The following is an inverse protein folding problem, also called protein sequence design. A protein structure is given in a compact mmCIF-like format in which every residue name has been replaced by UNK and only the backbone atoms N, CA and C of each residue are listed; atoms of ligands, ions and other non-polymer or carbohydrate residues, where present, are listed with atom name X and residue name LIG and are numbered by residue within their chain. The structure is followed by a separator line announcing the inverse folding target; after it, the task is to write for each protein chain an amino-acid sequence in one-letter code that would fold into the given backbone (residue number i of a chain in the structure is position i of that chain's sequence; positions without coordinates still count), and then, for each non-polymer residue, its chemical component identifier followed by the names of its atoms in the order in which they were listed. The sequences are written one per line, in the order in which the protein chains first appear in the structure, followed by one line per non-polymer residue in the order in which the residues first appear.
data_IF_268537187363
#
_entry.id   IF_268537187363
#
_cell.length_a   1.000
_cell.length_b   1.000
_cell.length_c   1.000
_cell.angle_alpha   90.00
_cell.angle_beta   90.00
_cell.angle_gamma   90.00
#
_symmetry.space_group_name_H-M   'P 1'
#
loop_
_entity.id
_entity.type
_entity.pdbx_description
1 polymer ?
#
# COMPACT_ATOMS: atom_id res chain seq x y z
N UNK A 1 -22.57 7.14 11.38
CA UNK A 1 -22.69 8.42 10.78
C UNK A 1 -21.93 9.73 11.77
N UNK A 2 -21.95 9.72 13.37
CA UNK A 2 -21.34 10.21 14.01
C UNK A 2 -20.19 11.06 14.39
N UNK A 3 -19.17 10.46 13.20
CA UNK A 3 -17.53 10.82 12.93
C UNK A 3 -17.97 11.61 11.48
N UNK A 4 -18.91 12.35 10.82
CA UNK A 4 -19.14 13.00 9.44
C UNK A 4 -19.72 13.77 10.28
N UNK A 5 -19.04 15.46 9.63
CA UNK A 5 -20.00 16.50 10.22
C UNK A 5 -21.57 16.55 8.99
N UNK A 6 -22.74 17.01 9.32
CA UNK A 6 -24.00 16.85 8.86
C UNK A 6 -23.95 15.50 8.05
N UNK A 7 -24.41 16.25 6.51
CA UNK A 7 -24.90 14.83 5.71
C UNK A 7 -23.42 14.43 4.84
N UNK A 8 -22.32 15.01 5.10
CA UNK A 8 -21.29 14.60 4.27
C UNK A 8 -21.07 12.80 4.08
N UNK A 9 -21.21 12.36 4.75
CA UNK A 9 -21.49 11.23 4.81
C UNK A 9 -22.44 10.32 3.50
N UNK A 10 -23.11 10.77 3.00
CA UNK A 10 -24.29 10.91 1.92
C UNK A 10 -23.39 11.04 0.62
N UNK A 11 -21.85 10.87 0.63
CA UNK A 11 -21.25 11.29 -0.61
C UNK A 11 -19.66 10.71 -0.64
N UNK A 12 -19.65 10.03 0.99
CA UNK A 12 -18.68 10.07 1.95
C UNK A 12 -17.38 9.57 0.97
N UNK A 13 -17.48 8.74 0.08
CA UNK A 13 -16.59 7.41 -0.18
C UNK A 13 -16.32 6.61 0.78
N UNK A 14 -14.77 5.86 1.16
CA UNK A 14 -14.17 4.68 1.67
C UNK A 14 -14.44 3.50 0.42
N UNK A 15 -14.08 3.22 -0.57
CA UNK A 15 -14.14 2.25 -1.34
C UNK A 15 -13.45 0.96 -1.12
N UNK A 16 -13.98 -0.02 -1.44
CA UNK A 16 -12.97 -1.54 -1.05
C UNK A 16 -12.39 -1.96 -2.32
N UNK A 17 -12.05 -1.46 -3.40
CA UNK A 17 -11.72 -1.52 -4.34
C UNK A 17 -10.26 -2.61 -4.59
N UNK A 18 -9.36 -3.09 -3.41
CA UNK A 18 -8.62 -4.03 -3.53
C UNK A 18 -8.89 -5.87 -2.72
N UNK A 19 -8.31 -6.52 -2.88
CA UNK A 19 -9.28 -7.98 -2.19
C UNK A 19 -8.62 -7.52 -0.80
N UNK A 20 -9.72 -8.32 0.29
CA UNK A 20 -9.61 -8.43 1.52
C UNK A 20 -8.80 -9.82 1.89
N UNK A 21 -9.05 -10.24 2.98
CA UNK A 21 -8.13 -11.92 3.09
C UNK A 21 -8.83 -12.08 4.25
N UNK A 22 -9.26 -13.82 3.77
CA UNK A 22 -9.82 -14.15 4.67
C UNK A 22 -9.32 -15.51 6.07
N UNK A 23 -9.39 -15.18 7.37
CA UNK A 23 -8.43 -16.38 8.48
C UNK A 23 -9.67 -17.54 8.76
N UNK A 24 -10.03 -18.36 8.65
CA UNK A 24 -10.54 -20.04 8.41
C UNK A 24 -10.56 -20.34 10.21
N UNK A 25 -9.45 -20.00 10.33
CA UNK A 25 -9.52 -20.24 11.81
C UNK A 25 -10.53 -19.48 13.03
N UNK A 26 -10.71 -18.14 12.52
CA UNK A 26 -11.48 -17.30 13.42
C UNK A 26 -12.58 -16.78 12.38
N UNK A 27 -13.32 -17.46 11.41
CA UNK A 27 -13.99 -16.98 10.71
C UNK A 27 -14.23 -15.79 10.38
N UNK A 28 -13.04 -14.50 10.10
CA UNK A 28 -12.83 -13.27 9.70
C UNK A 28 -12.83 -13.14 8.88
N UNK A 29 -13.72 -12.26 8.16
CA UNK A 29 -12.81 -11.35 7.20
C UNK A 29 -12.44 -9.87 6.62
N UNK A 30 -11.03 -9.78 6.83
CA UNK A 30 -10.26 -8.68 6.85
C UNK A 30 -9.84 -7.82 5.84
N UNK A 31 -10.82 -6.53 5.38
CA UNK A 31 -10.47 -5.73 4.28
C UNK A 31 -10.31 -4.26 4.48
N UNK A 32 -9.31 -3.89 3.59
CA UNK A 32 -9.01 -2.48 3.91
C UNK A 32 -10.03 -1.70 3.36
N UNK A 33 -10.24 -0.35 3.68
CA UNK A 33 -11.29 0.63 3.13
C UNK A 33 -10.58 1.43 2.37
N UNK A 34 -11.01 2.41 1.65
CA UNK A 34 -10.26 3.30 0.60
C UNK A 34 -10.43 5.26 1.46
N UNK A 35 -9.80 5.97 0.95
CA UNK A 35 -10.44 7.68 1.03
C UNK A 35 -11.82 7.71 1.01
N UNK A 36 -11.64 9.07 1.91
CA UNK A 36 -13.05 9.79 2.15
C UNK A 36 -13.03 10.36 0.98
N UNK A 37 -14.43 11.21 0.49
CA UNK A 37 -14.58 12.24 -0.80
C UNK A 37 -15.26 13.58 -0.29
N UNK A 38 -14.80 14.68 -1.01
CA UNK A 38 -13.62 14.40 -1.94
C UNK A 38 -12.29 14.52 -1.01
N UNK A 39 -11.31 14.05 -1.98
CA UNK A 39 -9.62 13.58 -1.50
C UNK A 39 -9.06 14.47 -0.94
N UNK A 40 -9.26 15.77 -1.80
CA UNK A 40 -8.43 16.62 -1.02
C UNK A 40 -8.59 17.88 0.05
N UNK A 41 -9.76 18.06 -0.07
CA UNK A 41 -10.68 18.80 0.56
C UNK A 41 -11.67 18.07 1.71
N UNK A 42 -10.89 17.96 3.04
CA UNK A 42 -11.23 17.79 4.30
C UNK A 42 -12.13 18.67 5.13
N UNK A 43 -12.20 19.83 4.84
CA UNK A 43 -12.96 21.14 5.49
C UNK A 43 -14.52 20.71 5.21
N UNK A 44 -14.93 20.30 3.88
CA UNK A 44 -16.33 20.12 3.47
C UNK A 44 -17.05 18.47 4.67
N UNK A 45 -16.01 18.18 4.98
CA UNK A 45 -16.40 16.92 5.26
C UNK A 45 -15.76 16.29 6.77
N UNK A 46 -15.89 17.36 7.72
CA UNK A 46 -14.98 17.24 9.21
C UNK A 46 -15.17 16.34 10.20
N UNK A 47 -14.16 15.73 10.73
CA UNK A 47 -14.52 14.74 11.61
C UNK A 47 -13.03 13.23 11.03
N UNK A 48 -13.32 12.43 12.31
CA UNK A 48 -12.81 11.18 11.22
C UNK A 48 -13.01 10.44 10.26
N UNK A 49 -13.99 10.63 9.68
CA UNK A 49 -14.67 10.01 8.66
C UNK A 49 -14.89 8.46 8.87
N UNK A 50 -15.32 7.72 9.88
CA UNK A 50 -15.19 6.44 9.42
C UNK A 50 -16.30 5.56 8.93
N UNK A 51 -15.95 4.41 7.79
CA UNK A 51 -14.93 3.50 8.06
C UNK A 51 -14.15 3.80 6.85
N UNK A 52 -13.73 5.00 6.71
CA UNK A 52 -12.80 5.40 5.39
C UNK A 52 -11.16 4.88 6.22
N UNK A 53 -10.56 4.75 4.94
CA UNK A 53 -8.80 4.24 5.43
C UNK A 53 -8.80 3.70 6.88
N UNK A 54 -9.15 2.40 6.47
CA UNK A 54 -9.50 1.07 7.86
C UNK A 54 -9.15 0.16 7.37
N UNK A 55 -8.14 -0.56 8.14
CA UNK A 55 -8.64 -2.09 8.19
C UNK A 55 -9.87 -2.64 8.84
N UNK A 56 -10.99 -3.15 8.44
CA UNK A 56 -12.17 -3.70 9.13
C UNK A 56 -12.18 -5.13 8.98
N UNK A 57 -12.62 -5.66 10.52
CA UNK A 57 -12.79 -7.30 10.35
C UNK A 57 -13.77 -7.38 10.78
N UNK A 58 -14.50 -8.44 9.80
CA UNK A 58 -16.12 -8.60 9.64
C UNK A 58 -16.06 -10.33 9.62
N UNK A 59 -17.61 -10.90 10.40
CA UNK A 59 -17.31 -12.19 10.42
C UNK A 59 -18.44 -12.38 9.00
N UNK A 60 -17.60 -13.62 8.49
CA UNK A 60 -17.82 -13.91 7.26
C UNK A 60 -19.04 -14.34 7.01
N UNK A 61 -19.74 -14.99 7.90
CA UNK A 61 -21.15 -15.44 7.22
C UNK A 61 -22.18 -14.85 8.01
N UNK A 62 -22.05 -13.21 8.45
CA UNK A 62 -22.88 -12.30 8.89
C UNK A 62 -23.04 -11.33 8.10
N UNK A 63 -21.56 -10.40 8.13
CA UNK A 63 -20.95 -9.31 8.08
C UNK A 63 -21.11 -8.64 8.62
N UNK A 64 -21.45 -8.92 9.97
CA UNK A 64 -21.51 -8.04 10.84
C UNK A 64 -19.90 -7.51 11.44
N UNK A 65 -19.85 -6.39 12.13
CA UNK A 65 -18.32 -5.56 12.28
C UNK A 65 -18.02 -6.27 13.47
N UNK A 66 -16.94 -6.91 13.38
CA UNK A 66 -15.85 -7.28 14.80
C UNK A 66 -15.34 -6.13 15.08
N UNK A 67 -14.02 -5.61 14.41
CA UNK A 67 -13.72 -4.21 14.87
C UNK A 67 -12.83 -3.73 13.93
N UNK A 68 -11.96 -2.74 14.02
CA UNK A 68 -11.53 -1.77 13.01
C UNK A 68 -10.57 -1.06 13.70
N UNK A 69 -9.77 -0.45 12.09
CA UNK A 69 -8.76 -0.05 12.82
C UNK A 69 -8.65 1.22 11.73
N UNK A 70 -8.27 2.33 12.15
CA UNK A 70 -8.44 3.43 11.27
C UNK A 70 -6.49 4.13 10.69
N UNK A 71 -6.48 3.92 9.95
CA UNK A 71 -4.72 4.41 9.53
C UNK A 71 -4.82 5.70 9.46
N UNK A 72 -5.85 6.53 8.56
CA UNK A 72 -5.63 7.78 8.35
C UNK A 72 -7.18 8.48 8.18
N UNK A 73 -7.23 8.89 9.45
CA UNK A 73 -8.45 9.69 10.09
C UNK A 73 -8.70 11.38 9.44
N UNK A 74 -9.98 11.80 8.87
CA UNK A 74 -9.65 12.85 8.40
C UNK A 74 -9.01 13.07 6.61
N UNK A 75 -8.47 11.77 5.97
CA UNK A 75 -7.34 11.93 5.13
C UNK A 75 -7.71 12.74 4.04
N UNK A 76 -6.72 13.99 3.64
CA UNK A 76 -6.76 14.99 2.64
C UNK A 76 -5.70 14.81 1.43
N UNK A 77 -5.00 13.10 1.87
CA UNK A 77 -3.40 13.36 0.55
C UNK A 77 -4.23 11.67 -0.06
N UNK A 78 -5.20 11.32 -0.10
CA UNK A 78 -5.43 9.78 -0.79
C UNK A 78 -4.68 8.83 -0.28
N UNK A 79 -5.02 8.72 1.15
CA UNK A 79 -3.86 7.56 1.68
C UNK A 79 -4.37 6.37 2.29
N UNK A 80 -5.40 5.49 0.96
CA UNK A 80 -6.11 4.53 0.92
C UNK A 80 -5.51 3.41 1.94
N UNK A 81 -6.40 2.83 2.39
CA UNK A 81 -6.31 1.66 3.48
C UNK A 81 -6.76 0.37 2.64
N UNK A 82 -6.58 0.30 1.20
CA UNK A 82 -7.13 -0.48 -0.12
C UNK A 82 -5.83 -1.87 0.70
N UNK A 83 -4.93 -1.71 0.80
CA UNK A 83 -3.58 -2.51 0.49
C UNK A 83 -4.05 -4.23 1.33
N UNK A 84 -3.60 -5.14 0.92
CA UNK A 84 -3.92 -6.77 1.63
C UNK A 84 -3.75 -6.32 2.78
N UNK A 85 -4.61 -6.60 3.70
CA UNK A 85 -4.36 -7.06 4.97
C UNK A 85 -3.44 -8.51 5.35
N UNK A 86 -2.34 -8.68 5.86
CA UNK A 86 -2.00 -9.96 5.97
C UNK A 86 -2.31 -10.68 7.34
N UNK A 87 -2.67 -11.94 7.34
CA UNK A 87 -2.43 -12.71 8.65
C UNK A 87 -1.47 -13.40 8.81
N UNK A 88 -0.63 -13.01 9.27
CA UNK A 88 0.67 -13.57 10.35
C UNK A 88 0.58 -13.74 11.46
N UNK A 89 1.35 -15.25 11.95
CA UNK A 89 1.95 -15.39 13.20
C UNK A 89 2.96 -15.29 13.36
N UNK A 90 3.63 -14.68 14.15
CA UNK A 90 5.01 -14.07 14.62
C UNK A 90 5.30 -13.48 15.80
N UNK A 91 6.47 -13.92 16.57
CA UNK A 91 7.11 -13.57 17.75
C UNK A 91 6.82 -11.92 18.20
N UNK A 92 6.56 -11.80 18.94
CA UNK A 92 6.24 -9.95 19.32
C UNK A 92 6.14 -10.07 20.83
N UNK A 93 6.95 -8.82 21.70
CA UNK A 93 7.32 -9.02 23.04
C UNK A 93 7.39 -10.24 23.84
N UNK A 94 7.90 -11.41 23.17
CA UNK A 94 8.14 -12.82 23.57
C UNK A 94 7.28 -13.59 23.66
N UNK A 95 6.03 -13.39 23.23
CA UNK A 95 5.07 -14.34 22.50
C UNK A 95 5.07 -14.55 21.70
N UNK A 96 4.17 -15.22 20.92
CA UNK A 96 3.54 -15.83 19.27
C UNK A 96 2.42 -14.50 19.43
N UNK A 97 1.99 -14.49 18.79
CA UNK A 97 0.91 -13.47 18.47
C UNK A 97 0.24 -13.35 16.91
N UNK A 98 -1.06 -13.71 17.05
CA UNK A 98 -1.77 -13.71 15.84
C UNK A 98 -2.16 -12.20 15.26
N UNK A 99 -1.34 -11.80 14.71
CA UNK A 99 -1.74 -10.33 13.85
C UNK A 99 -2.22 -10.43 12.15
N UNK A 100 -2.61 -9.25 12.19
CA UNK A 100 -2.86 -8.67 10.91
C UNK A 100 -1.83 -7.81 10.39
N UNK A 101 -1.29 -7.64 9.64
CA UNK A 101 -0.34 -6.81 9.26
C UNK A 101 -0.46 -6.06 7.95
N UNK A 102 -0.39 -4.82 7.91
CA UNK A 102 -1.00 -4.23 6.85
C UNK A 102 0.19 -2.74 6.33
N UNK A 103 0.00 -3.08 4.99
CA UNK A 103 1.47 -2.04 5.00
C UNK A 103 0.31 -0.91 3.84
N UNK A 104 0.17 0.08 4.88
CA UNK A 104 -0.43 1.20 4.42
C UNK A 104 -0.16 2.19 3.32
N UNK A 105 -0.62 2.70 2.57
CA UNK A 105 -0.47 3.89 1.66
C UNK A 105 0.17 4.79 1.92
N UNK A 106 -0.26 5.45 3.53
CA UNK A 106 -0.06 6.28 4.40
C UNK A 106 1.90 6.20 5.14
N UNK A 107 2.53 5.32 4.78
CA UNK A 107 4.24 5.15 4.90
C UNK A 107 4.19 3.94 5.88
N UNK A 108 3.46 3.57 6.57
CA UNK A 108 3.86 2.67 7.55
C UNK A 108 3.51 1.50 7.42
N UNK A 109 3.78 0.41 7.95
CA UNK A 109 3.35 -0.82 8.10
C UNK A 109 2.98 -1.12 10.04
N UNK A 110 1.48 -0.83 9.58
CA UNK A 110 0.89 -1.55 11.00
C UNK A 110 0.61 -3.06 11.62
N UNK A 111 0.86 -3.53 12.67
CA UNK A 111 0.43 -4.63 13.33
C UNK A 111 -0.93 -4.75 14.42
N UNK A 112 -1.77 -5.58 14.44
CA UNK A 112 -2.82 -5.57 14.83
C UNK A 112 -2.89 -6.57 15.63
N UNK A 113 -3.23 -6.72 16.89
CA UNK A 113 -4.03 -8.04 17.21
C UNK A 113 -4.93 -8.59 16.40
N UNK A 114 -4.97 -10.05 16.01
CA UNK A 114 -5.62 -10.66 14.49
C UNK A 114 -7.35 -10.93 15.07
N UNK A 115 -7.13 -10.65 16.94
CA UNK A 115 -8.78 -11.40 17.15
C UNK A 115 -9.57 -9.79 18.19
N UNK A 116 -8.59 -9.34 18.29
CA UNK A 116 -9.62 -8.11 18.89
C UNK A 116 -9.21 -6.35 18.61
N UNK A 117 -8.48 -6.64 17.18
CA UNK A 117 -7.97 -5.06 16.24
C UNK A 117 -6.96 -4.21 17.47
N UNK A 118 -6.84 -5.06 18.76
CA UNK A 118 -5.54 -4.01 19.22
C UNK A 118 -4.46 -3.32 18.64
N UNK A 119 -3.65 -2.39 18.40
CA UNK A 119 -3.02 -2.01 18.34
C UNK A 119 -1.51 -2.50 18.73
N UNK A 120 -0.56 -3.23 18.23
CA UNK A 120 0.83 -3.97 18.74
C UNK A 120 1.53 -2.80 18.13
N UNK A 121 1.99 -2.43 17.27
CA UNK A 121 2.98 -1.29 16.30
C UNK A 121 2.65 -0.89 15.13
N UNK A 122 3.56 0.52 14.71
CA UNK A 122 3.39 0.92 13.75
C UNK A 122 4.72 1.46 13.26
N UNK A 123 5.53 0.95 12.22
CA UNK A 123 7.03 1.61 11.88
C UNK A 123 6.56 2.14 10.49
N UNK A 124 7.29 3.31 10.06
CA UNK A 124 7.68 3.80 8.79
C UNK A 124 8.61 2.76 8.07
N UNK A 125 7.89 2.61 6.69
CA UNK A 125 8.82 1.87 5.72
C UNK A 125 9.50 2.17 4.35
N UNK A 126 8.93 3.95 4.58
CA UNK A 126 9.47 4.82 4.15
C UNK A 126 9.79 6.24 4.27
N UNK A 127 10.14 7.69 3.48
CA UNK A 127 9.74 8.43 4.48
C UNK A 127 8.23 9.59 5.07
N UNK A 128 8.09 9.26 5.60
CA UNK A 128 7.16 10.05 6.78
C UNK A 128 7.48 11.54 7.08
N UNK A 129 6.45 12.29 6.43
CA UNK A 129 6.91 13.76 7.25
C UNK A 129 5.27 14.51 7.63
N UNK A 130 4.06 14.29 7.12
CA UNK A 130 2.72 14.58 7.52
C UNK A 130 2.17 14.59 9.29
N UNK A 131 2.41 13.16 9.49
CA UNK A 131 2.02 12.92 10.63
C UNK A 131 2.86 12.65 11.64
N UNK A 132 2.82 12.23 12.73
CA UNK A 132 3.32 11.84 13.84
C UNK A 132 2.50 10.95 14.79
N UNK A 133 2.89 9.65 15.29
CA UNK A 133 1.72 8.92 15.62
C UNK A 133 1.40 9.16 17.22
N UNK A 134 -0.30 8.81 17.60
CA UNK A 134 0.19 8.59 19.35
C UNK A 134 -0.27 7.10 19.79
N UNK A 135 0.19 7.09 21.25
CA UNK A 135 0.44 5.30 21.83
C UNK A 135 -0.40 4.50 21.17
N UNK A 136 -1.99 4.76 20.37
CA UNK A 136 -2.73 3.27 20.09
C UNK A 136 -2.51 3.95 18.34
N UNK A 137 -1.24 4.51 18.15
CA UNK A 137 -1.37 4.25 16.78
C UNK A 137 -1.70 5.09 15.63
N UNK A 138 -2.76 5.87 15.97
CA UNK A 138 -3.55 6.55 15.56
C UNK A 138 -2.77 7.94 14.61
N UNK A 139 -2.39 8.23 13.30
CA UNK A 139 -1.80 9.13 13.37
C UNK A 139 -2.22 10.50 13.44
N UNK A 140 -1.78 11.38 13.92
CA UNK A 140 -2.04 13.41 14.42
C UNK A 140 -1.54 13.81 13.53
N UNK A 141 -1.73 14.68 12.62
CA UNK A 141 -1.18 15.84 11.52
C UNK A 141 -0.46 16.60 12.52
N UNK A 142 0.94 16.54 12.01
CA UNK A 142 1.47 17.96 12.58
C UNK A 142 1.31 19.17 12.23
N UNK A 143 1.05 20.18 12.87
CA UNK A 143 0.79 21.84 12.74
C UNK A 143 1.13 22.37 11.71
N UNK A 144 2.07 21.68 11.08
CA UNK A 144 2.54 22.48 9.67
C UNK A 144 1.78 21.83 8.45
N UNK A 145 0.99 20.90 8.36
CA UNK A 145 0.23 20.29 7.53
C UNK A 145 -1.45 20.76 7.36
N UNK A 146 -1.88 21.41 8.55
CA UNK A 146 -3.40 22.41 8.88
C UNK A 146 -3.47 22.56 7.34
N UNK A 147 -2.34 23.61 6.97
CA UNK A 147 -2.85 24.08 5.73
C UNK A 147 -1.52 23.30 4.94
N UNK A 148 -1.47 22.57 3.67
CA UNK A 148 -0.96 22.07 3.00
C UNK A 148 -0.44 22.72 2.26
N UNK A 149 -0.93 23.58 1.39
CA UNK A 149 -0.80 24.42 0.04
C UNK A 149 0.47 24.65 -0.28
N UNK A 150 1.40 24.72 0.58
CA UNK A 150 3.00 25.26 0.45
C UNK A 150 4.21 23.99 0.88
N UNK A 151 3.46 23.05 1.12
CA UNK A 151 4.48 21.90 1.85
C UNK A 151 4.11 20.59 0.69
N UNK A 152 5.65 20.13 1.12
CA UNK A 152 5.53 19.05 -0.21
C UNK A 152 5.31 17.64 1.43
N UNK A 153 4.12 17.10 0.84
CA UNK A 153 3.99 15.66 1.65
C UNK A 153 4.64 14.42 1.30
N UNK A 154 5.11 13.94 2.30
CA UNK A 154 5.74 12.05 1.84
C UNK A 154 4.98 11.23 2.64
N UNK A 155 4.85 10.64 2.57
CA UNK A 155 4.31 9.87 0.82
C UNK A 155 3.26 10.83 0.13
N UNK A 156 3.35 11.16 -0.96
CA UNK A 156 2.43 11.68 -1.90
C UNK A 156 1.51 11.37 -2.31
N UNK A 157 0.59 11.50 -3.31
CA UNK A 157 -1.00 11.37 -3.66
C UNK A 157 -0.64 9.63 -3.47
N UNK A 158 0.75 9.09 -4.26
CA UNK A 158 0.57 7.50 -4.93
C UNK A 158 1.31 7.15 -3.54
N UNK A 159 1.15 7.43 -2.08
CA UNK A 159 1.40 6.40 -0.96
C UNK A 159 3.06 5.74 -1.13
N UNK A 160 2.96 5.56 0.08
CA UNK A 160 4.42 5.23 0.31
C UNK A 160 4.19 3.52 -0.41
N UNK A 161 3.14 2.93 -0.39
CA UNK A 161 2.69 1.67 -1.42
C UNK A 161 1.70 2.11 -2.28
N UNK A 162 1.24 1.58 -3.00
CA UNK A 162 -0.30 1.83 -3.77
C UNK A 162 -0.97 0.34 -3.81
N UNK A 163 -1.84 -0.08 -4.67
CA UNK A 163 -2.56 -1.10 -4.76
C UNK A 163 -1.66 -2.34 -5.24
N UNK A 164 -0.16 -2.16 -5.86
CA UNK A 164 0.79 -3.56 -5.92
C UNK A 164 0.77 -3.97 -4.58
N UNK A 165 0.81 -5.45 -4.63
CA UNK A 165 0.70 -6.51 -3.46
C UNK A 165 2.25 -6.21 -2.85
N UNK A 166 2.48 -6.76 -1.52
CA UNK A 166 3.62 -6.96 -0.80
C UNK A 166 3.38 -8.29 -0.59
N UNK A 167 4.88 -8.63 -0.40
CA UNK A 167 4.77 -10.08 -0.08
C UNK A 167 5.06 -10.81 1.37
N UNK A 168 5.13 -12.00 1.81
CA UNK A 168 6.05 -12.25 3.35
C UNK A 168 6.57 -13.65 2.86
N UNK A 169 7.80 -13.44 4.18
CA UNK A 169 8.35 -14.73 4.02
C UNK A 169 8.53 -15.08 5.35
N UNK A 170 7.82 -16.13 5.94
CA UNK A 170 7.77 -17.15 6.83
C UNK A 170 9.37 -17.42 7.73
N UNK A 171 10.36 -17.25 6.78
CA UNK A 171 11.50 -17.95 6.60
C UNK A 171 12.56 -17.01 7.40
N UNK A 172 12.41 -16.24 6.41
CA UNK A 172 13.15 -14.63 6.59
C UNK A 172 12.40 -13.88 7.72
N UNK A 173 11.20 -14.01 8.28
CA UNK A 173 10.43 -12.82 8.90
C UNK A 173 10.32 -11.27 8.51
N UNK A 174 10.46 -11.57 6.88
CA UNK A 174 10.16 -10.23 6.11
C UNK A 174 9.39 -9.95 5.26
N UNK A 175 8.61 -8.86 5.52
CA UNK A 175 7.93 -8.77 4.47
C UNK A 175 8.71 -7.60 2.85
N UNK A 176 8.54 -7.91 2.38
CA UNK A 176 8.77 -7.19 0.76
C UNK A 176 7.49 -6.54 0.45
N UNK A 177 8.24 -5.20 0.38
CA UNK A 177 7.35 -4.07 0.11
C UNK A 177 7.98 -3.16 -1.26
N UNK A 178 6.82 -3.25 -1.97
CA UNK A 178 7.05 -2.56 -3.59
C UNK A 178 6.91 -0.77 -2.97
N UNK A 179 8.07 -0.34 -2.79
CA UNK A 179 8.07 1.05 -2.52
C UNK A 179 8.05 2.60 -3.67
N UNK A 180 6.97 3.47 -3.73
CA UNK A 180 7.54 4.91 -3.68
C UNK A 180 7.22 5.94 -3.44
N UNK A 181 8.87 6.15 -3.39
CA UNK A 181 8.89 7.90 -2.32
C UNK A 181 8.97 8.94 -3.77
N UNK A 182 7.73 9.31 -3.53
CA UNK A 182 7.27 11.19 -4.50
C UNK A 182 6.58 11.73 -3.96
N UNK A 183 7.12 12.68 -3.73
CA UNK A 183 6.46 13.88 -2.68
C UNK A 183 5.17 14.65 -3.86
N UNK A 184 4.27 14.84 -2.52
CA UNK A 184 3.06 15.73 -3.44
C UNK A 184 2.27 16.72 -2.63
N UNK A 185 2.26 18.15 -3.27
CA UNK A 185 2.13 18.76 -2.73
C UNK A 185 0.12 19.51 -2.70
N UNK A 186 -0.54 19.43 -2.17
CA UNK A 186 -1.71 19.58 -1.88
C UNK A 186 -2.34 21.28 -2.15
N UNK A 187 -3.31 20.78 -3.09
CA UNK A 187 -3.70 22.49 -3.06
C UNK A 187 -5.59 22.34 -2.67
N UNK A 188 -6.01 22.61 -2.16
CA UNK A 188 -7.16 22.69 -1.38
C UNK A 188 -7.90 23.69 -2.59
N UNK A 189 -9.05 23.26 -3.01
CA UNK A 189 -9.93 24.18 -4.28
C UNK A 189 -11.30 24.61 -2.97
N UNK A 190 -11.85 25.63 -3.07
CA UNK A 190 -12.97 25.89 -2.06
C UNK A 190 -14.61 25.30 -2.40
N UNK A 191 -15.22 25.05 -1.51
CA UNK A 191 -16.64 24.82 -1.93
C UNK A 191 -16.55 22.95 -1.61
N UNK A 192 -17.61 22.98 -1.65
CA UNK A 192 -18.59 21.20 -2.20
C UNK A 192 -17.59 20.48 -3.17
N UNK A 193 -17.35 19.89 -3.28
CA UNK A 193 -17.27 18.72 -4.59
C UNK A 193 -18.38 18.22 -5.51
N UNK A 194 -17.97 17.83 -6.55
CA UNK A 194 -19.65 17.42 -7.52
C UNK A 194 -19.75 15.94 -7.40
N UNK A 195 -20.56 15.51 -6.57
CA UNK A 195 -21.17 14.44 -6.43
C UNK A 195 -21.20 13.66 -8.01
N UNK A 196 -20.68 12.59 -8.05
CA UNK A 196 -20.61 11.76 -9.26
C UNK A 196 -19.75 11.80 -10.21
N UNK A 197 -18.81 12.73 -10.19
CA UNK A 197 -17.73 13.06 -11.04
C UNK A 197 -16.28 12.62 -10.43
N UNK A 198 -15.44 12.58 -10.70
CA UNK A 198 -13.83 12.47 -10.66
C UNK A 198 -13.44 13.99 -10.15
N UNK A 199 -13.72 14.19 -8.83
CA UNK A 199 -13.58 15.89 -8.78
C UNK A 199 -12.61 15.27 -6.82
N UNK A 200 -11.46 15.82 -7.24
CA UNK A 200 -10.84 15.36 -5.85
C UNK A 200 -10.76 16.05 -4.88
N UNK A 201 -11.34 17.40 -5.07
CA UNK A 201 -11.66 18.56 -4.19
C UNK A 201 -10.31 19.66 -4.13
N UNK A 202 -9.63 19.53 -5.05
CA UNK A 202 -8.05 19.89 -4.99
C UNK A 202 -7.32 19.85 -5.83
N UNK A 203 -5.95 20.41 -6.29
CA UNK A 203 -5.20 19.99 -7.05
C UNK A 203 -4.10 19.38 -6.56
N UNK A 204 -3.80 18.23 -6.92
CA UNK A 204 -2.12 17.67 -6.38
C UNK A 204 -1.19 17.78 -7.31
N UNK A 205 0.20 19.04 -6.49
CA UNK A 205 1.36 18.92 -7.81
C UNK A 205 2.15 18.02 -7.15
N UNK A 206 2.37 17.08 -8.34
CA UNK A 206 3.97 16.47 -8.11
C UNK A 206 5.16 16.74 -8.52
N UNK A 207 6.06 16.26 -7.45
CA UNK A 207 7.30 16.99 -7.66
C UNK A 207 8.40 16.70 -8.68
N UNK A 208 9.02 16.98 -9.25
CA UNK A 208 9.56 16.97 -10.62
C UNK A 208 10.07 15.27 -10.72
N UNK A 209 10.45 14.66 -9.70
CA UNK A 209 11.31 13.25 -9.87
C UNK A 209 10.38 12.64 -8.37
N UNK A 210 10.76 11.06 -8.33
CA UNK A 210 10.33 10.32 -7.27
C UNK A 210 11.68 9.31 -7.39
N UNK A 211 11.24 8.26 -6.53
CA UNK A 211 12.64 6.94 -6.71
C UNK A 211 11.15 5.72 -6.13
N UNK A 212 11.43 4.73 -7.21
CA UNK A 212 11.12 3.54 -6.61
C UNK A 212 12.04 2.39 -5.81
N UNK A 213 11.84 1.87 -5.03
CA UNK A 213 12.37 0.54 -4.21
C UNK A 213 11.79 -0.79 -3.94
N UNK A 214 12.34 -1.63 -3.29
CA UNK A 214 11.78 -2.87 -2.86
C UNK A 214 12.84 -2.90 -1.99
N UNK A 215 11.80 -2.96 -0.61
CA UNK A 215 12.10 -2.94 1.09
C UNK A 215 12.19 -3.86 1.42
N UNK A 216 12.87 -4.65 2.48
CA UNK A 216 12.90 -5.54 3.14
C UNK A 216 12.68 -5.04 4.43
N UNK A 217 11.43 -5.46 5.18
CA UNK A 217 11.12 -5.27 6.46
C UNK A 217 10.97 -6.28 7.32
N UNK A 218 11.65 -6.26 8.86
CA UNK A 218 11.60 -7.52 9.20
C UNK A 218 10.56 -7.11 10.54
N UNK A 219 9.80 -7.70 10.43
CA UNK A 219 8.43 -7.35 12.07
C UNK A 219 9.05 -8.01 12.98
N UNK A 220 9.91 -9.15 13.19
CA UNK A 220 10.46 -9.04 14.33
C UNK A 220 11.16 -8.41 15.18
N UNK A 221 11.90 -7.83 14.35
CA UNK A 221 13.05 -6.88 14.77
C UNK A 221 12.57 -5.61 13.99
N UNK A 222 11.42 -4.91 13.62
CA UNK A 222 11.30 -3.89 13.25
C UNK A 222 11.58 -2.92 12.62
N UNK A 223 12.55 -3.19 11.75
CA UNK A 223 13.45 -2.55 11.17
C UNK A 223 13.77 -3.24 9.65
N UNK A 224 14.01 -2.32 8.60
CA UNK A 224 14.60 -2.06 7.47
C UNK A 224 15.91 -2.71 7.24
N UNK A 225 15.75 -4.00 6.20
CA UNK A 225 16.95 -4.91 6.32
C UNK A 225 18.06 -5.02 5.72
N UNK A 226 16.77 -4.46 4.38
CA UNK A 226 17.82 -3.92 3.20
C UNK A 226 16.79 -3.10 1.87
N UNK A 227 17.28 -2.70 1.07
CA UNK A 227 16.36 -1.41 -0.06
C UNK A 227 17.38 -1.51 -1.01
N UNK A 228 16.69 -1.73 -2.21
CA UNK A 228 17.36 -1.70 -3.42
C UNK A 228 16.19 -1.04 -4.17
N UNK A 229 17.23 0.17 -4.86
CA UNK A 229 16.18 1.04 -5.62
C UNK A 229 15.79 0.14 -7.11
N UNK A 230 14.58 0.20 -7.16
CA UNK A 230 13.91 -0.17 -8.77
C UNK A 230 13.81 1.34 -9.27
N UNK A 231 14.21 0.68 -10.80
CA UNK A 231 14.75 1.95 -11.91
C UNK A 231 13.32 2.12 -12.29
N UNK A 232 13.37 3.58 -12.09
CA UNK A 232 11.93 4.31 -12.55
C UNK A 232 11.65 5.58 -11.54
N UNK A 233 10.79 6.25 -11.44
CA UNK A 233 10.05 7.05 -10.73
C UNK A 233 9.27 6.75 -9.46
N UNK A 234 8.84 4.94 -9.78
CA UNK A 234 8.08 4.45 -8.98
C UNK A 234 7.66 2.98 -8.73
N UNK A 235 7.37 1.83 -8.16
CA UNK A 235 7.68 0.78 -8.21
C UNK A 235 5.93 0.18 -8.11
N UNK A 236 5.51 -0.50 -8.79
CA UNK A 236 4.00 -0.61 -9.33
C UNK A 236 4.09 -1.96 -10.07
N UNK A 237 5.06 -2.99 -9.14
CA UNK A 237 5.31 -3.76 -9.97
C UNK A 237 4.64 -5.37 -9.09
N UNK A 238 4.79 -4.77 -7.70
CA UNK A 238 4.60 -5.72 -6.58
C UNK A 238 5.23 -6.78 -6.51
N UNK A 239 5.49 -7.35 -5.86
CA UNK A 239 6.46 -8.70 -5.19
C UNK A 239 5.88 -9.89 -4.68
N UNK A 240 6.42 -10.83 -5.10
CA UNK A 240 6.50 -12.23 -5.42
C UNK A 240 7.51 -12.98 -4.02
N UNK A 241 7.74 -13.44 -2.61
CA UNK A 241 8.21 -13.91 -2.32
C UNK A 241 8.17 -15.59 -2.12
N UNK A 242 9.58 -16.35 -2.55
CA UNK A 242 8.99 -17.79 -2.74
C UNK A 242 9.71 -18.59 -1.59
N UNK A 243 9.44 -19.68 -1.01
CA UNK A 243 9.86 -20.77 -0.01
C UNK A 243 11.67 -21.21 -0.83
N UNK A 244 11.96 -20.50 -1.84
CA UNK A 244 12.80 -20.91 -2.25
C UNK A 244 14.61 -19.70 -2.10
N UNK A 245 14.28 -18.84 -1.31
CA UNK A 245 15.04 -17.86 -0.58
C UNK A 245 14.68 -16.86 -1.72
N UNK A 246 13.65 -16.63 -2.38
CA UNK A 246 13.80 -15.71 -3.92
C UNK A 246 12.70 -14.35 -3.76
N UNK A 247 13.14 -13.06 -3.68
CA UNK A 247 12.27 -12.45 -4.44
C UNK A 247 11.89 -11.52 -5.68
N UNK A 248 10.91 -12.05 -6.23
CA UNK A 248 10.59 -11.37 -7.62
C UNK A 248 9.84 -10.27 -7.53
N UNK A 249 10.36 -9.10 -8.37
CA UNK A 249 9.63 -8.10 -8.59
C UNK A 249 9.75 -7.46 -10.08
N UNK A 250 8.80 -6.70 -10.49
CA UNK A 250 9.09 -6.04 -12.01
C UNK A 250 9.59 -4.84 -11.70
N UNK A 251 10.11 -3.68 -13.04
CA UNK A 251 10.71 -2.51 -13.05
C UNK A 251 10.36 -1.95 -14.26
N UNK A 252 10.15 -0.40 -14.07
CA UNK A 252 9.73 0.53 -15.47
C UNK A 252 10.70 0.13 -16.65
N UNK A 253 11.83 -0.54 -16.02
CA UNK A 253 12.98 -0.80 -17.10
C UNK A 253 12.96 -1.77 -17.84
N UNK A 254 11.54 -2.63 -17.48
CA UNK A 254 11.35 -3.79 -18.27
C UNK A 254 11.82 -5.25 -17.73
N UNK A 255 12.25 -4.95 -16.69
CA UNK A 255 13.38 -6.36 -16.14
C UNK A 255 12.23 -7.10 -15.09
N UNK A 256 12.10 -8.15 -15.11
CA UNK A 256 11.75 -9.25 -13.75
C UNK A 256 12.97 -9.19 -13.23
N UNK A 257 13.39 -9.08 -12.36
CA UNK A 257 14.57 -9.79 -11.19
C UNK A 257 14.05 -10.95 -9.97
N UNK A 258 15.22 -11.51 -9.92
CA UNK A 258 14.81 -12.31 -8.79
C UNK A 258 16.04 -11.98 -7.98
N UNK A 259 15.94 -11.29 -6.65
CA UNK A 259 16.26 -11.08 -5.18
C UNK A 259 16.63 -12.15 -4.64
N UNK A 260 18.06 -12.53 -3.86
CA UNK A 260 18.05 -12.98 -2.52
C UNK A 260 17.15 -12.32 -1.04
N UNK A 261 16.22 -13.17 -0.78
CA UNK A 261 15.59 -12.51 -0.04
C UNK A 261 16.16 -12.18 1.30
N UNK A 262 17.49 -12.37 1.64
CA UNK A 262 18.11 -11.54 3.03
C UNK A 262 19.17 -10.36 2.78
N UNK A 263 19.63 -10.14 1.50
CA UNK A 263 20.25 -9.41 1.37
C UNK A 263 19.69 -8.51 0.03
N UNK A 264 18.97 -8.78 -1.10
CA UNK A 264 18.54 -7.79 -1.77
C UNK A 264 19.61 -8.17 -2.99
N UNK A 265 20.45 -8.92 -2.73
CA UNK A 265 21.23 -9.20 -4.23
C UNK A 265 20.48 -9.69 -5.67
N UNK A 266 20.77 -9.16 -6.45
CA UNK A 266 20.04 -9.34 -8.00
C UNK A 266 20.71 -10.61 -8.18
N UNK A 267 20.04 -11.57 -8.06
CA UNK A 267 20.62 -13.01 -8.28
C UNK A 267 20.17 -13.75 -9.89
N UNK A 268 18.95 -13.27 -10.03
CA UNK A 268 18.58 -13.66 -11.82
C UNK A 268 17.70 -12.16 -12.37
N UNK A 269 17.92 -11.99 -13.79
CA UNK A 269 16.99 -11.10 -13.82
C UNK A 269 16.78 -11.28 -15.69
N UNK A 270 15.60 -10.73 -16.15
CA UNK A 270 15.48 -10.92 -17.44
C UNK A 270 14.50 -10.11 -18.48
N UNK A 271 14.92 -9.51 -19.27
CA UNK A 271 14.39 -8.35 -20.06
C UNK A 271 13.15 -8.65 -20.75
N UNK A 272 12.01 -8.29 -20.37
CA UNK A 272 10.48 -8.58 -21.12
C UNK A 272 10.92 -7.92 -22.59
N UNK A 273 10.80 -6.98 -23.06
CA UNK A 273 11.30 -6.27 -23.57
C UNK A 273 9.99 -4.66 -23.68
N UNK A 274 9.31 -4.71 -22.10
CA UNK A 274 8.46 -3.51 -21.75
C UNK A 274 8.46 -3.63 -20.56
N UNK A 275 8.15 -2.24 -19.81
CA UNK A 275 7.68 -2.27 -18.32
C UNK A 275 6.94 -3.07 -17.77
N UNK A 276 7.56 -3.66 -16.62
CA UNK A 276 6.67 -5.02 -15.70
C UNK A 276 6.11 -4.04 -14.88
N UNK A 277 4.99 -3.74 -14.51
CA UNK A 277 4.28 -3.36 -13.64
C UNK A 277 2.91 -4.28 -13.18
N UNK A 278 2.59 -5.39 -13.88
CA UNK A 278 1.84 -6.06 -13.21
C UNK A 278 2.85 -7.26 -12.03
N UNK A 279 2.14 -7.65 -11.06
CA UNK A 279 3.06 -8.02 -9.75
C UNK A 279 3.17 -10.22 -10.14
N UNK A 280 4.23 -10.43 -10.37
CA UNK A 280 4.26 -11.62 -10.58
C UNK A 280 3.52 -12.30 -9.70
N UNK A 281 3.46 -13.64 -10.28
CA UNK A 281 2.57 -14.77 -9.80
C UNK A 281 3.42 -16.15 -9.85
N UNK A 282 2.94 -16.90 -8.82
CA UNK A 282 3.59 -18.63 -8.39
C UNK A 282 2.68 -19.56 -8.64
N UNK A 283 2.54 -20.54 -9.67
CA UNK A 283 1.94 -21.73 -9.64
C UNK A 283 2.48 -22.69 -9.80
N UNK A 284 2.00 -24.12 -9.71
CA UNK A 284 2.87 -25.23 -9.94
C UNK A 284 1.35 -26.18 -11.19
N UNK A 285 2.32 -26.78 -12.51
CA UNK A 285 1.79 -27.57 -13.21
C UNK A 285 2.04 -28.90 -12.76
N UNK A 286 2.31 -30.21 -12.91
CA UNK A 286 2.56 -31.52 -12.97
C UNK A 286 3.84 -31.50 -12.13
N UNK A 287 4.26 -30.90 -11.12
CA UNK A 287 5.00 -30.91 -9.83
C UNK A 287 6.02 -29.97 -10.43
N UNK A 288 5.87 -29.13 -11.92
CA UNK A 288 7.19 -28.34 -12.20
C UNK A 288 6.47 -26.90 -11.68
N UNK A 289 7.05 -25.77 -10.99
CA UNK A 289 7.23 -24.54 -10.20
C UNK A 289 7.13 -23.86 -11.50
N UNK A 290 6.27 -22.95 -12.16
CA UNK A 290 6.06 -21.81 -12.80
C UNK A 290 6.34 -20.51 -11.81
N UNK A 291 6.83 -19.11 -12.65
CA UNK A 291 6.75 -17.98 -12.34
C UNK A 291 6.32 -17.34 -13.42
N UNK A 292 4.96 -16.18 -13.50
CA UNK A 292 4.19 -15.91 -14.32
C UNK A 292 4.42 -14.07 -14.12
N UNK A 293 4.43 -13.47 -15.30
CA UNK A 293 4.36 -12.24 -15.64
C UNK A 293 3.80 -11.65 -16.58
N UNK A 294 3.31 -10.80 -16.50
CA UNK A 294 2.59 -10.03 -17.51
C UNK A 294 3.63 -8.54 -17.75
N UNK A 295 4.29 -8.02 -18.89
CA UNK A 295 4.47 -7.33 -19.08
C UNK A 295 3.89 -6.27 -20.64
N UNK A 296 4.22 -5.00 -20.64
CA UNK A 296 3.61 -4.06 -21.43
C UNK A 296 3.01 -2.88 -20.61
N UNK A 297 3.40 -1.83 -21.49
CA UNK A 297 3.35 -0.79 -20.58
C UNK A 297 2.73 0.54 -21.69
N UNK A 298 1.36 1.07 -20.94
CA UNK A 298 1.16 2.51 -20.69
C UNK A 298 1.49 3.16 -19.87
N UNK A 299 2.93 3.57 -19.35
CA UNK A 299 3.06 4.47 -18.52
C UNK A 299 2.36 5.53 -18.24
N UNK A 300 1.28 5.05 -17.17
CA UNK A 300 0.17 6.24 -16.56
C UNK A 300 0.75 7.40 -16.21
N UNK A 301 1.56 7.80 -15.75
CA UNK A 301 2.62 8.77 -15.05
C UNK A 301 3.67 9.51 -15.50
N UNK A 302 4.52 8.84 -16.48
CA UNK A 302 5.50 9.84 -17.20
C UNK A 302 5.22 10.73 -17.82
N UNK A 303 5.11 11.83 -17.37
CA UNK A 303 5.73 13.25 -18.26
C UNK A 303 6.48 13.22 -18.82
N UNK A 304 7.65 12.47 -18.70
CA UNK A 304 8.36 12.42 -20.29
C UNK A 304 8.51 12.14 -21.19
N UNK A 305 7.48 11.30 -21.68
CA UNK A 305 7.26 11.44 -23.52
C UNK A 305 8.17 9.85 -23.16
N UNK A 306 8.76 9.20 -22.14
CA UNK A 306 10.41 8.08 -22.28
C UNK A 306 8.95 7.09 -21.89
N UNK A 307 8.33 6.20 -22.96
CA UNK A 307 7.60 5.59 -22.62
C UNK A 307 6.21 5.33 -22.94
N UNK A 308 5.51 6.62 -23.33
CA UNK A 308 4.61 6.84 -23.93
C UNK A 308 4.37 5.77 -25.57
N UNK A 309 5.24 4.97 -26.05
CA UNK A 309 4.63 3.84 -26.78
C UNK A 309 3.58 2.81 -26.09
N UNK A 310 2.43 2.61 -27.11
CA UNK A 310 1.89 1.06 -26.79
C UNK A 310 3.14 0.31 -26.98
N UNK A 311 3.68 -0.11 -26.38
CA UNK A 311 4.28 -1.10 -26.02
C UNK A 311 3.25 -2.88 -26.30
N UNK A 312 3.59 -3.99 -27.01
CA UNK A 312 2.85 -4.82 -26.65
C UNK A 312 2.90 -5.44 -25.63
N UNK A 313 1.76 -6.39 -25.18
CA UNK A 313 1.54 -6.78 -24.17
C UNK A 313 2.17 -7.89 -24.24
N UNK A 314 2.94 -8.83 -23.25
CA UNK A 314 3.44 -10.70 -23.35
C UNK A 314 2.93 -10.76 -21.80
N UNK A 315 2.62 -12.36 -21.74
CA UNK A 315 2.26 -13.14 -20.43
C UNK A 315 3.69 -13.75 -20.81
N UNK A 316 4.82 -13.99 -20.00
CA UNK A 316 5.76 -15.31 -19.44
C UNK A 316 5.53 -15.47 -19.08
N UNK A 317 6.16 -16.55 -19.32
CA UNK A 317 6.27 -17.50 -18.16
C UNK A 317 7.94 -18.22 -17.77
N UNK A 318 7.98 -18.76 -16.76
CA UNK A 318 9.31 -19.35 -16.16
C UNK A 318 9.04 -20.58 -15.63
N UNK A 319 9.73 -21.49 -16.40
CA UNK A 319 9.94 -22.75 -15.31
C UNK A 319 11.36 -22.92 -14.36
N UNK A 320 10.73 -23.11 -13.16
CA UNK A 320 12.18 -23.53 -12.53
C UNK A 320 12.90 -24.95 -11.95
#
# INVERSE_FOLDING_TARGET
NDTWEGDSWETGGGPTWVTGTYDPEMDLIFWGTGNPWPDINNEVRRGDNLYTNSVVALHADTGELEWYHQTSPRDEFDHDSTSEPMVIDEMYAGQMRKMIVHVSRNGHVYALDRETGAFLFADEYTRVNWAERDERGKPVLREEFYEPADKVVFPGLYGGKNWPPASYSPDTNMLYIPVTEWGTTFIRREGEGRPGTMDLGGIPRFEPSGTGYVVAYDIRDRQIKWQVESPGSFNWAGTLATGGGLVFSGAADGYLRAYDDETGEVLWQFQTGSGVYAPPTSFVIDGVQYIGIASGTRNPVSRDGVGAGISPGNYILFSL
#
